data_IF_468328964660
#
_entry.id   IF_468328964660
#
_cell.length_a   1.000
_cell.length_b   1.000
_cell.length_c   1.000
_cell.angle_alpha   90.00
_cell.angle_beta   90.00
_cell.angle_gamma   90.00
#
_symmetry.space_group_name_H-M   'P 1'
#
loop_
_entity.id
_entity.type
_entity.pdbx_description
1 polymer ?
#
# COMPACT_ATOMS: atom_id res chain seq x y z
N UNK A 1 -0.35 -45.76 12.89
CA UNK A 1 0.15 -45.35 14.43
C UNK A 1 1.32 -44.45 13.94
N UNK A 2 0.72 -43.00 14.47
CA UNK A 2 2.06 -41.92 14.86
C UNK A 2 2.75 -41.04 13.81
N UNK A 3 1.86 -39.79 12.68
CA UNK A 3 1.82 -38.94 13.49
C UNK A 3 3.24 -37.90 13.01
N UNK A 4 3.54 -37.09 12.19
CA UNK A 4 4.27 -35.84 12.23
C UNK A 4 5.56 -35.60 11.31
N UNK A 5 6.12 -34.88 10.66
CA UNK A 5 6.08 -33.38 10.78
C UNK A 5 5.52 -32.79 9.38
N UNK A 6 5.02 -31.43 9.98
CA UNK A 6 4.45 -30.41 8.69
C UNK A 6 5.73 -29.58 7.93
N UNK A 7 5.89 -29.80 6.74
CA UNK A 7 6.38 -29.37 5.44
C UNK A 7 5.98 -28.12 5.74
N UNK A 8 6.54 -27.16 6.41
CA UNK A 8 6.08 -25.39 6.57
C UNK A 8 5.88 -24.76 5.19
N UNK A 9 4.50 -24.21 5.20
CA UNK A 9 3.97 -23.39 3.87
C UNK A 9 4.71 -21.89 4.04
N UNK A 10 5.74 -21.57 4.53
CA UNK A 10 6.26 -20.74 5.31
C UNK A 10 7.19 -20.13 3.88
N UNK A 11 7.68 -20.48 2.43
CA UNK A 11 8.25 -19.98 1.61
C UNK A 11 8.04 -20.29 0.33
N UNK A 12 6.55 -19.70 0.10
CA UNK A 12 5.70 -19.29 -1.37
C UNK A 12 6.23 -17.48 -1.13
N UNK A 13 7.10 -17.35 -1.94
CA UNK A 13 6.73 -15.95 -2.41
C UNK A 13 5.12 -15.64 -3.16
N UNK A 14 4.46 -15.48 -2.26
CA UNK A 14 3.35 -15.15 -2.59
C UNK A 14 3.18 -14.39 -3.87
N UNK A 15 2.28 -14.84 -5.20
CA UNK A 15 2.55 -14.42 -6.88
C UNK A 15 1.82 -12.92 -6.42
N UNK A 16 2.62 -12.07 -6.63
CA UNK A 16 2.78 -10.68 -5.95
C UNK A 16 2.81 -10.17 -7.91
N UNK A 17 1.73 -9.53 -8.71
CA UNK A 17 2.16 -9.20 -10.17
C UNK A 17 3.19 -8.37 -9.74
N UNK A 18 4.18 -7.77 -10.91
CA UNK A 18 5.29 -6.92 -11.59
C UNK A 18 5.28 -5.63 -11.01
N UNK A 19 3.54 -4.92 -11.29
CA UNK A 19 3.10 -3.77 -11.29
C UNK A 19 3.06 -2.79 -10.03
N UNK A 20 2.97 -3.40 -9.02
CA UNK A 20 3.62 -2.66 -7.51
C UNK A 20 4.91 -2.35 -7.12
N UNK A 21 5.70 -3.43 -7.35
CA UNK A 21 7.28 -2.80 -7.85
C UNK A 21 7.62 -2.27 -8.96
N UNK A 22 6.68 -2.47 -9.96
CA UNK A 22 7.18 -1.64 -11.37
C UNK A 22 6.73 0.16 -10.86
N UNK A 23 5.66 0.59 -10.08
CA UNK A 23 5.43 1.89 -9.75
C UNK A 23 6.62 2.59 -9.19
N UNK A 24 6.48 1.52 -7.81
CA UNK A 24 8.03 1.95 -7.07
C UNK A 24 9.04 2.24 -7.80
N UNK A 25 9.38 1.32 -8.84
CA UNK A 25 11.26 1.06 -9.29
C UNK A 25 10.49 2.49 -10.40
N UNK A 26 9.79 2.65 -11.09
CA UNK A 26 9.74 3.64 -12.33
C UNK A 26 9.35 5.29 -11.57
N UNK A 27 9.29 5.41 -10.02
CA UNK A 27 9.08 6.48 -9.52
C UNK A 27 10.86 6.69 -9.25
N UNK A 28 11.52 5.68 -8.69
CA UNK A 28 12.68 6.11 -8.49
C UNK A 28 13.63 6.14 -9.39
N UNK A 29 13.42 5.49 -10.45
CA UNK A 29 14.08 5.84 -11.84
C UNK A 29 13.44 7.23 -12.44
N UNK A 30 12.89 7.34 -12.20
CA UNK A 30 12.27 8.82 -12.74
C UNK A 30 12.92 10.17 -12.01
N UNK A 31 13.16 9.44 -10.26
CA UNK A 31 13.64 10.65 -9.61
C UNK A 31 14.97 10.61 -9.94
N UNK A 32 15.85 9.49 -10.22
CA UNK A 32 17.26 9.72 -10.23
C UNK A 32 17.73 10.20 -11.65
N UNK A 33 17.07 9.98 -12.67
CA UNK A 33 16.63 10.32 -13.97
C UNK A 33 16.50 12.43 -13.67
N UNK A 34 15.60 12.49 -12.78
CA UNK A 34 15.24 13.99 -12.54
C UNK A 34 16.01 14.91 -11.86
N UNK A 35 17.76 14.37 -11.91
CA UNK A 35 18.41 14.80 -10.39
C UNK A 35 17.92 14.83 -9.35
N UNK A 36 17.22 13.86 -8.58
CA UNK A 36 16.55 13.85 -7.43
C UNK A 36 15.70 15.02 -7.00
N UNK A 37 14.93 15.54 -8.02
CA UNK A 37 13.99 16.02 -7.89
C UNK A 37 12.61 15.43 -7.99
N UNK A 38 11.40 16.63 -7.49
CA UNK A 38 9.93 16.21 -7.38
C UNK A 38 9.63 14.98 -8.97
N UNK A 39 9.49 14.12 -8.84
CA UNK A 39 8.92 13.46 -9.82
C UNK A 39 7.49 13.61 -9.88
N UNK A 40 7.10 14.31 -11.67
CA UNK A 40 5.57 14.67 -12.39
C UNK A 40 5.60 13.07 -12.78
N UNK A 41 4.30 13.13 -12.98
CA UNK A 41 3.36 12.33 -13.48
C UNK A 41 2.45 11.18 -12.58
N UNK A 42 3.53 11.40 -11.79
CA UNK A 42 2.74 10.10 -10.32
C UNK A 42 1.73 11.16 -9.27
N UNK A 43 1.29 12.27 -9.96
CA UNK A 43 0.65 13.14 -8.95
C UNK A 43 -0.54 12.94 -8.18
N UNK A 44 -2.09 11.45 -8.96
CA UNK A 44 -2.33 10.88 -8.33
C UNK A 44 -2.14 9.93 -7.39
N UNK A 45 -1.39 9.20 -7.36
CA UNK A 45 -0.66 8.12 -6.64
C UNK A 45 0.71 8.44 -5.97
N UNK A 46 0.68 9.63 -5.60
CA UNK A 46 1.87 10.27 -4.81
C UNK A 46 1.04 11.64 -3.47
N UNK A 47 1.94 11.50 -2.27
CA UNK A 47 1.72 12.89 -1.49
C UNK A 47 2.89 13.29 -1.60
N UNK A 48 2.70 14.59 -0.49
CA UNK A 48 4.31 15.62 -0.50
C UNK A 48 4.05 15.75 1.00
N UNK A 49 5.19 15.36 1.81
CA UNK A 49 5.25 15.68 3.26
C UNK A 49 6.51 16.91 3.67
N UNK A 50 6.67 17.88 3.89
CA UNK A 50 7.32 18.94 4.58
C UNK A 50 7.34 18.31 5.57
N UNK A 51 8.76 18.65 6.16
CA UNK A 51 9.08 18.18 7.61
C UNK A 51 9.48 19.78 8.41
N UNK A 52 8.56 20.64 8.27
CA UNK A 52 9.56 21.84 9.11
C UNK A 52 9.39 21.61 10.53
N UNK A 53 10.50 21.32 11.24
CA UNK A 53 10.79 21.52 12.85
C UNK A 53 10.42 20.39 13.31
N UNK A 54 10.47 18.79 12.03
CA UNK A 54 10.15 17.65 12.75
C UNK A 54 8.34 17.53 12.41
N UNK A 55 7.36 18.43 12.60
CA UNK A 55 6.14 18.13 12.24
C UNK A 55 5.73 17.56 11.02
N UNK A 56 6.37 16.88 10.36
CA UNK A 56 5.86 16.28 9.00
C UNK A 56 3.89 16.69 8.61
N UNK A 57 4.17 17.62 8.48
CA UNK A 57 2.63 18.07 7.36
C UNK A 57 2.57 17.55 6.31
N UNK A 58 1.70 17.60 5.56
CA UNK A 58 0.77 16.67 4.10
C UNK A 58 1.11 18.33 3.68
N UNK A 59 1.81 18.81 2.41
CA UNK A 59 2.17 19.74 1.81
C UNK A 59 0.90 19.61 0.49
N UNK A 60 1.11 18.54 -0.21
CA UNK A 60 0.42 17.96 -1.42
C UNK A 60 0.04 16.67 -1.33
N UNK A 61 -1.41 16.22 -1.69
CA UNK A 61 -2.02 15.19 -0.94
C UNK A 61 -2.80 14.34 -2.87
N UNK A 62 -2.00 13.37 -3.56
CA UNK A 62 -2.80 13.32 -4.81
C UNK A 62 -4.15 12.10 -4.39
N UNK A 63 -5.01 12.85 -5.89
CA UNK A 63 -6.78 12.65 -5.14
C UNK A 63 -6.66 10.72 -5.23
N UNK A 64 -6.07 9.79 -5.34
CA UNK A 64 -6.60 8.41 -4.97
C UNK A 64 -5.95 8.27 -3.61
N UNK A 65 -5.08 9.00 -3.03
CA UNK A 65 -4.82 9.11 -1.66
C UNK A 65 -6.08 9.88 -0.76
N UNK A 66 -6.52 10.70 -1.38
CA UNK A 66 -7.39 11.59 -0.68
C UNK A 66 -9.06 10.62 -0.43
N UNK A 67 -9.07 10.31 -1.39
CA UNK A 67 -10.54 8.81 -1.46
C UNK A 67 -10.30 7.86 -1.08
N UNK A 68 -9.10 7.26 -0.94
CA UNK A 68 -8.84 5.52 0.14
C UNK A 68 -8.45 5.93 0.98
N UNK A 69 -7.97 7.01 1.35
CA UNK A 69 -7.37 6.73 2.93
C UNK A 69 -7.55 8.05 3.79
N UNK A 70 -8.82 9.33 3.30
CA UNK A 70 -8.96 10.34 3.81
C UNK A 70 -7.98 11.31 4.30
N UNK A 71 -6.55 11.45 3.49
CA UNK A 71 -5.72 11.66 4.11
C UNK A 71 -5.82 13.34 2.99
N UNK A 72 -5.55 14.69 3.90
CA UNK A 72 -5.74 16.15 3.46
C UNK A 72 -4.35 16.71 3.65
N UNK A 73 -4.31 17.55 2.24
CA UNK A 73 -3.30 18.78 2.48
C UNK A 73 -3.37 19.59 4.28
N UNK A 74 -2.15 19.89 5.01
CA UNK A 74 -2.49 20.24 5.54
C UNK A 74 -2.19 19.47 7.48
N UNK A 75 -2.58 18.30 6.83
CA UNK A 75 -3.07 17.47 8.00
C UNK A 75 -1.12 16.99 8.52
N UNK A 76 -1.06 16.67 9.95
CA UNK A 76 -0.12 16.42 10.57
C UNK A 76 0.24 14.68 10.61
N UNK A 77 1.05 14.20 9.88
CA UNK A 77 1.37 12.47 10.14
C UNK A 77 1.20 11.99 11.55
N UNK A 78 -0.22 11.42 11.77
CA UNK A 78 -0.30 11.13 13.19
C UNK A 78 0.71 10.11 13.58
N UNK A 79 1.80 9.89 14.60
CA UNK A 79 2.98 8.63 15.13
C UNK A 79 1.80 7.62 15.56
N UNK A 80 0.67 7.31 15.83
CA UNK A 80 -0.21 6.47 16.81
C UNK A 80 -0.39 5.26 16.13
N UNK A 81 -0.89 4.88 14.74
CA UNK A 81 -0.81 3.56 14.15
C UNK A 81 -0.73 3.87 12.83
N UNK A 82 -1.07 2.82 11.75
CA UNK A 82 -1.35 2.57 10.60
C UNK A 82 -0.99 3.49 9.71
N UNK A 83 -1.16 4.22 8.28
CA UNK A 83 -0.32 4.59 7.30
C UNK A 83 0.15 5.67 7.82
N UNK A 84 -0.05 6.27 8.93
CA UNK A 84 0.48 8.01 9.00
C UNK A 84 1.36 7.73 9.65
N UNK A 85 1.63 6.44 10.73
CA UNK A 85 2.82 5.90 11.11
C UNK A 85 3.99 5.46 10.53
N UNK A 86 3.18 4.80 9.71
CA UNK A 86 4.57 4.32 8.15
C UNK A 86 5.09 5.23 7.52
N UNK A 87 4.35 6.07 6.96
CA UNK A 87 4.61 7.57 6.56
C UNK A 87 5.58 8.27 7.18
N UNK A 88 5.44 8.11 8.41
CA UNK A 88 6.04 9.51 9.90
C UNK A 88 7.68 8.63 9.20
N UNK A 89 7.32 7.07 9.74
CA UNK A 89 8.78 6.73 10.14
C UNK A 89 9.78 6.49 8.74
N UNK A 90 9.09 6.84 7.38
CA UNK A 90 9.93 6.79 6.63
C UNK A 90 10.30 8.18 6.21
N UNK A 91 9.82 9.29 6.84
CA UNK A 91 10.02 10.51 6.54
C UNK A 91 11.41 10.75 8.04
N UNK A 92 11.28 10.46 8.64
CA UNK A 92 12.16 9.96 9.79
C UNK A 92 13.56 9.18 9.35
N UNK A 93 13.59 8.49 8.73
CA UNK A 93 14.60 7.76 8.05
C UNK A 93 15.15 8.59 7.17
N UNK A 94 14.61 9.21 5.94
CA UNK A 94 14.88 10.03 5.21
C UNK A 94 15.57 11.35 5.76
N UNK A 95 15.34 11.71 6.79
CA UNK A 95 15.73 12.92 7.57
C UNK A 95 17.16 12.48 8.44
N UNK A 96 17.05 11.22 8.59
CA UNK A 96 18.50 10.88 9.14
C UNK A 96 19.61 10.56 8.00
N UNK A 97 19.18 10.01 6.67
CA UNK A 97 19.90 9.77 5.93
C UNK A 97 19.10 9.66 4.41
N UNK A 98 19.33 10.64 3.88
CA UNK A 98 18.83 11.19 2.47
C UNK A 98 19.06 10.68 1.34
N UNK A 99 18.27 9.28 1.41
CA UNK A 99 18.15 8.29 0.07
C UNK A 99 16.54 7.94 -0.01
N UNK A 100 16.41 6.91 -0.96
CA UNK A 100 15.17 6.74 -0.96
C UNK A 100 14.66 5.43 -0.73
N UNK A 101 13.40 5.60 0.26
CA UNK A 101 12.97 4.70 1.51
C UNK A 101 11.63 3.62 0.84
N UNK A 102 12.05 2.30 0.33
CA UNK A 102 10.87 1.48 0.00
C UNK A 102 10.12 1.28 1.29
N UNK A 103 9.07 1.22 1.24
CA UNK A 103 8.28 0.94 2.51
C UNK A 103 6.89 -0.05 1.56
N UNK A 104 6.35 -0.86 2.99
CA UNK A 104 5.35 -1.94 2.69
C UNK A 104 4.40 -1.72 4.03
N UNK A 105 2.77 -2.17 3.75
CA UNK A 105 2.17 -1.84 5.01
C UNK A 105 0.97 -2.42 4.40
N UNK A 106 0.25 -3.12 5.84
CA UNK A 106 -0.73 -3.87 6.01
C UNK A 106 -1.87 -3.08 6.48
N UNK A 107 -2.84 -2.41 6.23
CA UNK A 107 -4.08 -1.55 6.72
C UNK A 107 -5.01 -2.35 6.83
N UNK A 108 -5.26 -2.79 8.70
CA UNK A 108 -6.24 -3.62 8.63
C UNK A 108 -7.75 -2.91 8.68
N UNK A 109 -8.80 -3.16 7.98
CA UNK A 109 -10.17 -2.52 8.12
C UNK A 109 -11.16 -3.53 8.21
N UNK A 110 -12.06 -3.03 8.65
CA UNK A 110 -14.05 -4.22 9.11
C UNK A 110 -13.73 -5.12 7.89
N UNK A 111 -13.63 -4.61 6.82
CA UNK A 111 -14.36 -5.72 5.83
C UNK A 111 -12.79 -6.24 4.81
N UNK A 112 -11.89 -5.70 5.22
CA UNK A 112 -10.23 -6.34 4.23
C UNK A 112 -9.25 -5.53 4.80
N UNK A 113 -8.10 -6.08 4.63
CA UNK A 113 -7.05 -5.74 4.59
C UNK A 113 -6.56 -4.63 3.32
N UNK A 114 -5.82 -3.60 3.32
CA UNK A 114 -5.43 -2.67 2.06
C UNK A 114 -3.80 -2.94 2.13
N UNK A 115 -3.30 -4.03 1.20
CA UNK A 115 -2.13 -4.19 0.94
C UNK A 115 -1.43 -2.54 0.19
N UNK A 116 -0.48 -2.13 0.83
CA UNK A 116 0.10 -1.03 0.54
C UNK A 116 1.28 -1.27 0.20
N UNK A 117 2.16 -0.50 -0.93
CA UNK A 117 3.72 -0.24 -1.29
C UNK A 117 3.91 0.90 -2.05
N UNK A 118 5.00 1.27 -1.48
CA UNK A 118 5.82 2.14 -2.04
C UNK A 118 7.48 2.70 -1.55
N UNK A 119 7.22 3.96 -2.59
CA UNK A 119 8.75 4.29 -1.93
C UNK A 119 8.66 5.98 -1.52
N UNK A 120 9.24 6.33 -0.70
CA UNK A 120 9.61 7.45 0.00
C UNK A 120 10.97 8.10 -0.74
N UNK A 121 10.95 9.13 -1.05
CA UNK A 121 11.49 9.53 -1.87
C UNK A 121 12.06 11.03 -1.41
N UNK A 122 13.31 11.72 -1.29
CA UNK A 122 13.89 12.82 -0.08
C UNK A 122 13.91 13.82 -1.76
N UNK A 123 13.14 15.02 -1.66
CA UNK A 123 13.13 16.00 -2.62
C UNK A 123 13.41 17.23 -2.00
N UNK A 124 13.50 18.35 -2.93
CA UNK A 124 13.89 19.43 -2.63
C UNK A 124 15.30 19.52 -1.62
N UNK A 125 16.26 18.88 -2.02
CA UNK A 125 17.54 18.88 -1.31
C UNK A 125 17.41 18.14 0.05
N UNK A 126 16.57 17.04 -0.13
CA UNK A 126 15.98 16.57 1.40
C UNK A 126 15.20 17.44 2.46
N UNK A 127 14.61 18.41 2.17
CA UNK A 127 13.81 19.34 2.50
C UNK A 127 12.05 18.63 2.80
N UNK A 128 12.28 18.17 1.77
CA UNK A 128 10.55 17.47 1.70
C UNK A 128 11.02 16.06 1.10
N UNK A 129 9.88 15.01 1.58
CA UNK A 129 9.58 13.85 1.27
C UNK A 129 8.50 13.71 -0.32
N UNK A 130 8.54 13.17 -1.14
CA UNK A 130 7.54 12.69 -2.39
C UNK A 130 7.43 11.26 -1.72
N UNK A 131 6.17 10.38 -1.97
CA UNK A 131 5.62 9.29 -1.28
C UNK A 131 5.10 9.25 -2.39
N UNK A 132 5.52 7.76 -3.34
CA UNK A 132 4.69 7.73 -4.55
C UNK A 132 4.31 6.22 -4.00
N UNK A 133 2.88 5.72 -4.24
CA UNK A 133 2.56 4.10 -3.80
C UNK A 133 1.59 3.72 -4.25
N UNK A 134 1.53 2.39 -4.18
CA UNK A 134 0.56 1.96 -4.96
C UNK A 134 -0.64 0.61 -3.99
N UNK A 135 -1.44 0.46 -4.00
CA UNK A 135 -2.31 -0.47 -2.78
C UNK A 135 -3.24 -1.63 -3.46
N UNK A 136 -3.78 -2.53 -2.99
CA UNK A 136 -4.39 -3.53 -3.71
C UNK A 136 -5.39 -4.15 -2.09
N UNK A 137 -6.85 -3.76 -2.46
CA UNK A 137 -7.57 -4.41 -1.50
C UNK A 137 -7.88 -5.72 -1.43
N UNK A 138 -7.38 -6.48 -0.28
CA UNK A 138 -7.51 -8.10 0.13
C UNK A 138 -8.61 -8.29 0.80
N UNK A 139 -9.36 -9.02 0.52
CA UNK A 139 -10.56 -9.25 1.26
C UNK A 139 -9.60 -10.41 2.45
N UNK A 140 -10.43 -10.07 3.89
CA UNK A 140 -10.24 -11.21 4.79
C UNK A 140 -10.91 -12.47 4.90
N UNK A 141 -10.23 -13.27 5.76
CA UNK A 141 -11.39 -14.51 5.77
C UNK A 141 -12.88 -14.50 6.04
N UNK A 142 -13.45 -13.62 6.73
CA UNK A 142 -14.78 -13.15 6.80
C UNK A 142 -14.97 -12.30 5.77
N UNK A 143 -14.69 -11.71 5.21
CA UNK A 143 -15.04 -11.20 4.00
C UNK A 143 -15.28 -12.09 2.67
N UNK A 144 -14.09 -12.81 2.65
CA UNK A 144 -14.20 -13.92 1.79
C UNK A 144 -15.17 -14.95 1.64
N UNK A 145 -15.33 -15.30 3.08
CA UNK A 145 -16.42 -16.39 3.67
C UNK A 145 -17.60 -15.85 3.11
N UNK A 146 -17.91 -14.39 3.65
CA UNK A 146 -19.61 -13.68 3.33
C UNK A 146 -19.26 -13.68 1.78
N UNK A 147 -18.68 -13.04 0.72
CA UNK A 147 -18.84 -13.11 -0.42
C UNK A 147 -19.13 -14.23 -1.28
N UNK A 148 -18.35 -15.71 -0.47
CA UNK A 148 -18.93 -17.04 -0.80
C UNK A 148 -20.16 -17.70 -0.66
N UNK A 149 -20.87 -17.12 0.56
CA UNK A 149 -21.96 -17.28 0.55
C UNK A 149 -23.15 -16.21 -0.61
N UNK A 150 -22.74 -15.10 -0.46
CA UNK A 150 -23.69 -14.30 -1.61
C UNK A 150 -23.50 -14.67 -2.88
N UNK A 151 -22.24 -15.28 -3.32
CA UNK A 151 -22.22 -16.21 -5.02
C UNK A 151 -22.86 -17.19 -4.76
N UNK A 152 -22.57 -18.13 -3.93
CA UNK A 152 -23.94 -19.09 -3.55
C UNK A 152 -24.53 -19.06 -3.59
N UNK A 153 -25.67 -18.01 -2.58
CA UNK A 153 -26.86 -18.05 -3.22
C UNK A 153 -27.54 -17.41 -4.19
N UNK A 154 -26.51 -16.23 -5.02
CA UNK A 154 -27.36 -15.60 -6.03
C UNK A 154 -27.16 -16.73 -7.22
N UNK A 155 -26.55 -17.80 -7.23
CA UNK A 155 -25.71 -18.94 -8.61
C UNK A 155 -27.00 -19.62 -8.14
N UNK A 156 -27.71 -20.35 -6.73
CA UNK A 156 -28.87 -20.79 -6.45
C UNK A 156 -30.46 -20.36 -7.23
N UNK A 157 -30.33 -19.04 -6.82
CA UNK A 157 -31.54 -17.93 -7.43
C UNK A 157 -31.27 -18.01 -9.25
N UNK A 158 -30.29 -18.23 -9.59
CA UNK A 158 -29.79 -18.21 -10.76
C UNK A 158 -30.19 -19.35 -11.79
N UNK A 159 -30.80 -20.64 -10.81
CA UNK A 159 -30.92 -21.22 -11.67
C UNK A 159 -30.09 -22.81 -12.11
N UNK A 160 -28.62 -22.01 -12.17
CA UNK A 160 -27.18 -22.64 -12.76
C UNK A 160 -27.08 -24.13 -11.84
N UNK A 161 -27.28 -24.99 -11.93
CA UNK A 161 -26.92 -26.21 -11.50
C UNK A 161 -25.67 -26.32 -12.48
N UNK A 162 -24.70 -25.75 -12.37
CA UNK A 162 -23.12 -26.81 -12.70
C UNK A 162 -22.27 -26.70 -12.14
N UNK A 163 -21.57 -28.09 -11.94
CA UNK A 163 -20.81 -28.52 -11.17
C UNK A 163 -19.83 -27.66 -10.86
N UNK A 164 -19.41 -26.69 -9.72
CA UNK A 164 -18.78 -25.89 -9.60
C UNK A 164 -17.89 -26.30 -9.17
N UNK A 165 -16.40 -26.21 -9.79
CA UNK A 165 -15.03 -25.71 -9.21
C UNK A 165 -15.02 -24.86 -8.49
N UNK A 166 -14.75 -24.70 -6.87
CA UNK A 166 -14.48 -23.34 -6.10
C UNK A 166 -13.67 -22.72 -7.08
N UNK A 167 -13.70 -21.49 -7.66
CA UNK A 167 -12.66 -20.84 -8.12
C UNK A 167 -11.46 -19.65 -7.33
N UNK A 168 -11.81 -20.68 -5.77
CA UNK A 168 -10.32 -19.90 -4.85
C UNK A 168 -9.91 -21.17 -4.33
N UNK A 169 -10.00 -22.93 -5.24
CA UNK A 169 -9.20 -23.60 -4.64
C UNK A 169 -8.15 -23.90 -5.54
#
# INVERSE_FOLDING_TARGET
MRWGLAESNLDLPLPFRLVERRLAGLALDAWVANGRQRVLGFDSQSLIVNDPAGAQILDRVGAAFVQRFGLVTGAVLGRSTGLASELSAACDLIALLPRPVPFESSLIDMAGCVLLRGVALPVDEGRSVQVVANWRDVLNRAATRLLRQELTQSLRLSGQKQAFSDPFS
#
